data_IF_699676327899
#
_entry.id   IF_699676327899
#
_cell.length_a   1.000
_cell.length_b   1.000
_cell.length_c   1.000
_cell.angle_alpha   90.00
_cell.angle_beta   90.00
_cell.angle_gamma   90.00
#
_symmetry.space_group_name_H-M   'P 1'
#
loop_
_entity.id
_entity.type
_entity.pdbx_description
1 polymer ?
#
# COMPACT_ATOMS: atom_id res chain seq x y z
N UNK A 1 20.14 5.28 17.64
CA UNK A 1 19.84 5.04 16.14
C UNK A 1 19.28 6.32 15.74
N UNK A 2 19.76 7.11 15.23
CA UNK A 2 19.13 8.68 14.32
C UNK A 2 18.87 8.38 13.30
N UNK A 3 17.67 8.67 12.98
CA UNK A 3 17.12 8.26 11.65
C UNK A 3 16.34 9.56 10.95
N UNK A 4 16.31 9.78 9.71
CA UNK A 4 15.88 11.12 8.46
C UNK A 4 15.19 10.93 7.15
N UNK A 5 14.19 11.01 7.39
CA UNK A 5 13.85 11.20 5.68
C UNK A 5 13.98 12.14 4.87
N UNK A 6 13.90 12.09 3.75
CA UNK A 6 14.43 13.28 2.65
C UNK A 6 13.48 12.56 1.75
N UNK A 7 12.78 13.39 1.25
CA UNK A 7 11.88 13.08 0.08
C UNK A 7 11.87 14.61 -0.77
N UNK A 8 12.57 13.82 -2.30
CA UNK A 8 12.91 15.16 -3.06
C UNK A 8 12.09 14.79 -4.70
N UNK A 9 11.52 15.66 -5.33
CA UNK A 9 10.63 15.85 -6.27
C UNK A 9 11.84 16.32 -7.30
N UNK A 10 11.99 15.10 -8.60
CA UNK A 10 13.07 15.65 -9.71
C UNK A 10 12.38 15.38 -10.40
N UNK A 11 12.34 16.00 -11.27
CA UNK A 11 10.90 16.45 -12.72
C UNK A 11 9.75 15.64 -12.99
N UNK A 12 10.03 14.24 -13.12
CA UNK A 12 8.69 13.43 -13.10
C UNK A 12 8.63 12.39 -11.89
N UNK A 13 9.84 12.59 -10.90
CA UNK A 13 9.89 11.17 -9.89
C UNK A 13 9.67 12.12 -8.86
N UNK A 14 9.98 11.48 -7.60
CA UNK A 14 9.71 11.76 -6.31
C UNK A 14 10.40 10.57 -5.62
N UNK A 15 11.40 10.92 -5.25
CA UNK A 15 12.29 9.95 -4.34
C UNK A 15 12.18 9.99 -2.85
N UNK A 16 12.28 8.87 -1.97
CA UNK A 16 12.35 8.81 -0.45
C UNK A 16 13.62 8.36 -0.05
N UNK A 17 14.52 9.10 0.68
CA UNK A 17 15.58 8.38 1.25
C UNK A 17 15.40 8.32 2.77
N UNK A 18 15.34 7.13 3.67
CA UNK A 18 15.72 6.35 4.80
C UNK A 18 17.22 6.77 5.08
N UNK A 19 17.24 7.40 5.83
CA UNK A 19 18.83 7.91 6.68
C UNK A 19 18.63 7.10 8.21
N UNK A 20 19.87 6.26 8.52
CA UNK A 20 20.01 6.08 9.71
C UNK A 20 21.60 5.99 10.03
N UNK A 21 21.87 6.96 10.57
CA UNK A 21 23.09 6.99 11.65
C UNK A 21 24.27 8.23 10.16
N UNK A 22 23.90 8.98 9.56
CA UNK A 22 23.85 9.65 8.14
C UNK A 22 24.15 8.20 7.57
N UNK A 23 24.12 7.36 6.81
CA UNK A 23 24.50 6.42 5.93
C UNK A 23 22.85 6.07 5.19
N UNK A 24 22.71 6.17 4.02
CA UNK A 24 21.33 5.95 2.85
C UNK A 24 21.17 4.29 3.35
N UNK A 25 20.05 3.98 4.08
CA UNK A 25 19.98 2.85 4.41
C UNK A 25 18.46 2.11 2.98
N UNK A 26 17.70 2.96 2.49
CA UNK A 26 16.60 2.83 1.58
C UNK A 26 16.45 3.68 0.88
N UNK A 27 16.24 3.70 -0.77
CA UNK A 27 15.94 4.64 -1.43
C UNK A 27 14.83 3.93 -2.20
N UNK A 28 13.79 4.65 -2.53
CA UNK A 28 12.35 4.65 -2.85
C UNK A 28 12.69 6.09 -4.19
N UNK A 29 11.41 5.41 -5.25
CA UNK A 29 11.53 6.23 -6.31
C UNK A 29 10.47 5.70 -6.97
N UNK A 30 9.43 6.84 -6.73
CA UNK A 30 7.92 6.84 -7.12
C UNK A 30 8.08 8.32 -8.57
N UNK A 31 7.21 7.62 -9.81
CA UNK A 31 6.73 8.39 -10.86
C UNK A 31 5.51 9.72 -10.11
N UNK A 32 5.61 10.75 -10.31
CA UNK A 32 4.78 11.53 -10.04
C UNK A 32 3.35 11.21 -10.80
N UNK A 33 2.25 11.01 -9.91
CA UNK A 33 1.06 10.21 -10.03
C UNK A 33 -0.01 11.06 -11.19
N UNK A 34 0.40 12.83 -11.72
CA UNK A 34 -0.57 12.99 -12.54
C UNK A 34 -0.42 12.10 -13.85
N UNK A 35 0.78 10.92 -14.05
CA UNK A 35 0.65 10.19 -15.37
C UNK A 35 0.98 8.58 -15.37
N UNK A 36 0.21 8.36 -14.02
CA UNK A 36 0.55 6.97 -13.61
C UNK A 36 -0.69 6.07 -14.41
N UNK A 37 -0.36 5.41 -15.28
CA UNK A 37 -1.60 4.06 -15.70
C UNK A 37 -2.54 3.77 -14.99
N UNK A 38 -3.42 3.42 -15.05
CA UNK A 38 -4.24 2.67 -14.18
C UNK A 38 -4.01 1.68 -13.94
N UNK A 39 -3.81 0.56 -12.68
CA UNK A 39 -3.84 -0.97 -12.31
C UNK A 39 -2.38 -0.19 -11.16
N UNK A 40 -2.71 0.44 -10.43
CA UNK A 40 -1.45 1.13 -9.50
C UNK A 40 -1.94 -0.01 -7.91
N UNK A 41 -0.59 -0.25 -7.54
CA UNK A 41 -0.65 -0.95 -6.49
C UNK A 41 -1.43 -0.60 -5.31
N UNK A 42 -2.15 -1.65 -4.92
CA UNK A 42 -3.07 -1.22 -3.66
C UNK A 42 -4.19 -0.75 -4.38
N UNK A 43 -4.98 0.05 -5.55
CA UNK A 43 -6.18 0.19 -6.49
C UNK A 43 -6.92 -0.93 -6.20
N UNK A 44 -8.22 -0.66 -5.81
CA UNK A 44 -9.29 -1.53 -6.04
C UNK A 44 -10.18 -0.89 -6.92
N UNK A 45 -11.18 -2.22 -7.82
CA UNK A 45 -11.84 -1.78 -9.24
C UNK A 45 -12.73 -2.40 -8.96
N UNK A 46 -14.06 -2.82 -9.78
CA UNK A 46 -14.98 -3.57 -10.28
C UNK A 46 -14.68 -4.07 -11.43
N UNK A 47 -13.72 -4.92 -11.62
CA UNK A 47 -13.05 -5.88 -12.86
C UNK A 47 -14.10 -6.74 -13.07
N UNK A 48 -14.32 -6.93 -14.34
CA UNK A 48 -15.23 -7.93 -15.33
C UNK A 48 -14.06 -8.74 -15.55
N UNK A 49 -14.74 -10.19 -15.33
CA UNK A 49 -14.14 -11.43 -15.96
C UNK A 49 -14.20 -11.69 -17.95
N UNK A 50 -13.30 -11.20 -18.64
CA UNK A 50 -13.43 -11.24 -19.92
C UNK A 50 -12.93 -12.64 -20.24
N UNK A 51 -11.88 -13.67 -20.02
CA UNK A 51 -11.44 -14.98 -19.88
C UNK A 51 -11.34 -15.59 -18.93
N UNK A 52 -11.29 -16.92 -18.93
CA UNK A 52 -11.05 -17.85 -18.04
C UNK A 52 -10.16 -18.70 -19.04
N UNK A 53 -8.62 -19.30 -18.22
CA UNK A 53 -7.71 -20.05 -19.29
C UNK A 53 -7.55 -21.48 -17.83
N UNK A 54 -8.82 -22.28 -18.21
CA UNK A 54 -8.31 -23.54 -17.13
C UNK A 54 -6.79 -24.12 -16.88
N UNK A 55 -5.95 -24.56 -17.75
CA UNK A 55 -4.94 -25.05 -18.06
C UNK A 55 -3.89 -24.40 -16.97
N UNK A 56 -4.01 -22.94 -16.54
CA UNK A 56 -2.90 -22.39 -16.19
C UNK A 56 -3.24 -22.21 -15.00
N UNK A 57 -4.76 -22.56 -14.28
CA UNK A 57 -5.19 -21.69 -13.12
C UNK A 57 -5.58 -20.29 -13.30
N UNK A 58 -5.77 -19.53 -14.27
CA UNK A 58 -5.55 -18.55 -14.43
C UNK A 58 -7.64 -17.59 -15.02
N UNK A 59 -7.78 -16.78 -14.81
CA UNK A 59 -8.79 -15.22 -15.31
C UNK A 59 -7.90 -13.89 -15.99
N UNK A 60 -8.05 -13.69 -17.18
CA UNK A 60 -8.00 -12.33 -17.38
C UNK A 60 -9.35 -11.80 -16.73
N UNK A 61 -9.06 -10.44 -15.98
CA UNK A 61 -10.15 -9.45 -15.74
C UNK A 61 -9.74 -8.28 -15.69
N UNK A 62 -10.83 -7.34 -17.06
CA UNK A 62 -10.78 -6.24 -17.28
C UNK A 62 -10.92 -5.25 -16.08
N UNK A 63 -9.91 -4.41 -16.30
CA UNK A 63 -10.35 -2.89 -14.63
C UNK A 63 -10.41 -1.85 -14.97
N UNK A 64 -10.24 -1.91 -16.24
CA UNK A 64 -10.54 -0.18 -16.98
C UNK A 64 -10.52 -0.86 -18.74
N UNK A 65 -11.03 -0.02 -19.19
CA UNK A 65 -10.89 -0.18 -20.89
C UNK A 65 -10.03 -0.65 -21.55
N UNK A 66 -9.29 -1.64 -22.09
CA UNK A 66 -8.18 -2.37 -22.37
C UNK A 66 -7.18 -2.71 -21.55
N UNK A 67 -7.20 -2.51 -20.13
CA UNK A 67 -6.30 -2.87 -19.48
C UNK A 67 -6.89 -4.43 -18.47
N UNK A 68 -6.14 -5.36 -19.54
CA UNK A 68 -6.49 -7.05 -18.90
C UNK A 68 -5.52 -7.15 -17.42
N UNK A 69 -5.99 -7.83 -16.42
CA UNK A 69 -5.39 -8.06 -15.15
C UNK A 69 -5.25 -9.70 -15.06
N UNK A 70 -3.82 -10.55 -14.60
CA UNK A 70 -4.29 -11.35 -14.48
C UNK A 70 -4.99 -11.63 -13.25
N UNK A 71 -5.33 -12.79 -12.94
CA UNK A 71 -6.16 -13.84 -11.40
C UNK A 71 -6.26 -14.82 -11.69
N UNK A 72 -5.61 -15.11 -10.24
CA UNK A 72 -5.64 -17.01 -9.81
C UNK A 72 -6.85 -17.32 -9.70
N UNK A 73 -7.75 -18.49 -10.29
CA UNK A 73 -8.80 -18.91 -9.95
C UNK A 73 -8.92 -19.38 -8.99
N UNK A 74 -7.98 -19.51 -7.47
CA UNK A 74 -8.20 -19.91 -6.66
C UNK A 74 -8.74 -19.08 -5.94
N UNK A 75 -8.27 -17.20 -6.07
CA UNK A 75 -8.78 -16.41 -5.55
C UNK A 75 -10.76 -16.22 -5.57
N UNK A 76 -11.15 -16.81 -6.69
CA UNK A 76 -12.56 -16.92 -6.45
C UNK A 76 -13.41 -17.50 -5.75
N UNK A 77 -12.94 -18.14 -4.64
CA UNK A 77 -13.77 -18.91 -3.38
C UNK A 77 -13.89 -17.70 -2.72
N UNK A 78 -13.56 -16.69 -2.26
CA UNK A 78 -13.26 -15.55 -1.26
C UNK A 78 -13.71 -14.22 -1.95
N UNK A 79 -14.15 -14.62 -3.42
CA UNK A 79 -14.52 -12.84 -4.04
C UNK A 79 -15.45 -12.38 -3.73
N UNK A 80 -15.63 -11.11 -3.93
CA UNK A 80 -17.34 -9.88 -3.69
C UNK A 80 -17.44 -10.20 -4.87
N UNK A 81 -18.59 -10.30 -5.28
CA UNK A 81 -19.59 -10.40 -6.46
C UNK A 81 -20.36 -9.46 -6.81
N UNK A 82 -20.47 -8.27 -7.42
CA UNK A 82 -21.39 -7.18 -7.46
C UNK A 82 -22.57 -7.81 -8.73
N UNK A 83 -21.85 -8.51 -9.79
CA UNK A 83 -22.81 -9.06 -10.45
C UNK A 83 -22.12 -10.76 -10.88
N UNK A 84 -23.21 -11.67 -10.64
CA UNK A 84 -22.76 -13.10 -11.14
C UNK A 84 -23.47 -13.31 -12.99
N UNK A 85 -22.76 -13.71 -13.58
CA UNK A 85 -23.23 -14.18 -15.01
C UNK A 85 -23.94 -15.71 -15.44
N UNK A 86 -23.35 -16.29 -13.78
CA UNK A 86 -23.51 -18.05 -13.81
C UNK A 86 -23.68 -18.31 -12.26
N UNK A 87 -24.13 -19.94 -12.30
CA UNK A 87 -23.54 -20.41 -11.02
C UNK A 87 -22.12 -21.17 -11.04
N UNK A 88 -21.37 -21.05 -12.08
CA UNK A 88 -20.09 -21.58 -11.60
C UNK A 88 -19.35 -20.43 -10.45
N UNK A 89 -18.47 -21.35 -9.76
CA UNK A 89 -17.07 -20.01 -8.96
C UNK A 89 -16.84 -18.90 -9.74
N UNK A 90 -16.59 -18.92 -10.81
CA UNK A 90 -16.46 -17.78 -11.58
C UNK A 90 -16.91 -18.18 -13.33
N UNK A 91 -17.81 -17.32 -13.49
CA UNK A 91 -17.82 -17.24 -15.36
C UNK A 91 -17.46 -15.87 -15.38
N UNK A 92 -17.36 -16.01 -17.16
CA UNK A 92 -17.40 -15.10 -18.18
C UNK A 92 -18.43 -13.96 -17.91
N UNK A 93 -17.82 -12.57 -17.83
CA UNK A 93 -18.87 -11.27 -17.57
C UNK A 93 -19.21 -11.33 -16.16
N UNK A 94 -18.97 -12.18 -15.20
CA UNK A 94 -18.89 -12.54 -13.54
C UNK A 94 -18.01 -10.75 -13.55
N UNK A 95 -18.65 -9.93 -12.28
CA UNK A 95 -18.14 -8.47 -12.01
C UNK A 95 -17.89 -8.78 -10.55
N UNK A 96 -16.79 -8.49 -9.87
CA UNK A 96 -16.22 -8.23 -8.86
C UNK A 96 -15.11 -7.64 -8.61
N UNK A 97 -14.96 -7.20 -6.47
CA UNK A 97 -14.01 -6.63 -6.28
C UNK A 97 -12.65 -6.83 -6.48
N UNK A 98 -11.94 -6.45 -6.68
CA UNK A 98 -10.40 -6.65 -7.10
C UNK A 98 -9.64 -5.85 -6.87
N UNK A 99 -8.76 -6.32 -6.24
CA UNK A 99 -6.95 -5.18 -5.96
C UNK A 99 -5.64 -5.53 -6.63
N UNK A 100 -5.40 -4.62 -7.16
CA UNK A 100 -4.17 -4.72 -7.89
C UNK A 100 -3.00 -5.25 -6.57
N UNK A 101 -2.58 -6.49 -7.14
CA UNK A 101 -1.79 -6.74 -6.10
C UNK A 101 -0.13 -6.95 -6.65
N UNK A 102 -0.38 -6.65 -7.73
CA UNK A 102 1.34 -6.64 -9.11
C UNK A 102 0.97 -5.51 -9.95
N UNK A 103 2.16 -4.35 -9.94
CA UNK A 103 2.15 -3.82 -11.62
C UNK A 103 2.65 -4.46 -12.50
N UNK A 104 1.99 -3.49 -13.83
CA UNK A 104 2.33 -4.43 -15.33
C UNK A 104 4.07 -3.95 -15.20
N UNK A 105 4.70 -4.63 -15.57
CA UNK A 105 6.43 -4.92 -15.49
C UNK A 105 6.89 -5.65 -16.75
N UNK A 106 7.03 -4.32 -18.01
CA UNK A 106 7.64 -4.08 -18.91
C UNK A 106 6.22 -5.27 -20.39
N UNK A 107 6.58 -6.51 -20.45
CA UNK A 107 5.17 -7.03 -21.05
C UNK A 107 4.72 -7.84 -20.65
N UNK A 108 4.80 -7.80 -18.78
CA UNK A 108 3.50 -8.57 -18.18
C UNK A 108 2.74 -7.88 -17.60
N UNK A 109 1.66 -8.41 -17.90
CA UNK A 109 0.01 -7.86 -17.34
C UNK A 109 0.06 -7.50 -15.83
N UNK A 110 -0.45 -6.62 -15.37
CA UNK A 110 -0.90 -6.22 -14.01
C UNK A 110 -1.12 -7.27 -13.55
N UNK A 111 -1.50 -7.82 -12.05
CA UNK A 111 -1.94 -8.93 -11.05
C UNK A 111 -2.83 -8.59 -10.30
N UNK A 112 -4.24 -8.85 -10.37
CA UNK A 112 -4.90 -8.33 -9.45
C UNK A 112 -5.70 -9.69 -8.48
N UNK A 113 -5.93 -9.35 -7.10
CA UNK A 113 -6.32 -10.21 -6.33
C UNK A 113 -8.18 -9.91 -5.91
N UNK A 114 -9.08 -10.99 -5.22
CA UNK A 114 -10.29 -10.98 -4.74
C UNK A 114 -9.97 -10.75 -3.09
N UNK A 115 -8.69 -10.70 -2.72
CA UNK A 115 -8.03 -10.92 -1.12
C UNK A 115 -7.51 -9.28 -0.73
N UNK A 116 -8.64 -8.44 -0.74
CA UNK A 116 -8.50 -7.01 -0.33
C UNK A 116 -7.51 -7.02 0.82
N UNK A 117 -6.61 -5.63 1.19
CA UNK A 117 -5.83 -5.22 1.86
C UNK A 117 -6.01 -4.35 2.32
N UNK A 118 -6.57 -3.76 3.78
CA UNK A 118 -6.69 -2.43 4.09
C UNK A 118 -5.77 -1.90 4.80
N UNK A 119 -4.33 -1.54 4.58
CA UNK A 119 -3.20 -1.45 5.50
C UNK A 119 -3.64 0.13 6.30
N UNK A 120 -3.58 -0.44 7.62
CA UNK A 120 -3.39 0.76 8.71
C UNK A 120 -2.31 0.83 8.65
N UNK A 121 -1.59 1.71 9.79
CA UNK A 121 -0.61 2.41 10.61
C UNK A 121 -0.45 0.53 11.74
N UNK A 122 -0.89 0.52 12.73
CA UNK A 122 -0.74 -0.79 13.61
C UNK A 122 -1.50 -1.92 13.06
N UNK A 123 -2.35 -2.41 12.33
CA UNK A 123 -3.12 -3.21 11.55
C UNK A 123 -3.36 -3.37 10.51
N UNK A 124 -3.37 -4.19 9.36
CA UNK A 124 -3.73 -4.81 8.26
C UNK A 124 -4.67 -5.82 8.53
N UNK A 125 -5.98 -4.98 7.70
CA UNK A 125 -7.75 -5.65 7.62
C UNK A 125 -7.07 -6.78 6.10
N UNK A 126 -7.54 -7.99 6.21
CA UNK A 126 -7.53 -8.94 5.04
C UNK A 126 -8.83 -9.46 4.84
N UNK A 127 -9.30 -9.03 3.55
CA UNK A 127 -10.52 -10.34 3.12
C UNK A 127 -10.25 -11.78 2.87
N UNK A 128 -11.53 -12.26 2.79
CA UNK A 128 -10.74 -13.69 2.08
C UNK A 128 -9.96 -14.60 3.13
N UNK A 129 -9.51 -13.90 3.88
CA UNK A 129 -8.34 -14.39 4.80
C UNK A 129 -8.67 -14.08 6.28
N UNK A 130 -9.32 -15.09 7.06
CA UNK A 130 -9.34 -14.89 8.82
C UNK A 130 -8.62 -15.39 9.53
N UNK A 131 -6.95 -15.40 8.92
CA UNK A 131 -5.91 -15.48 9.72
C UNK A 131 -5.74 -14.50 11.01
N UNK A 132 -5.43 -14.44 11.94
CA UNK A 132 -5.04 -13.76 13.30
C UNK A 132 -2.84 -13.46 12.98
N UNK A 133 -2.65 -12.61 12.25
CA UNK A 133 -1.07 -12.75 12.34
C UNK A 133 -0.86 -11.10 13.33
N UNK A 134 0.48 -11.61 14.13
CA UNK A 134 1.62 -10.62 14.41
C UNK A 134 2.64 -10.39 14.10
N UNK A 135 3.03 -9.76 13.62
CA UNK A 135 4.63 -9.03 12.99
C UNK A 135 5.67 -10.28 13.93
N UNK A 136 6.71 -10.70 13.19
CA UNK A 136 7.49 -11.46 13.98
C UNK A 136 8.51 -10.46 14.90
N UNK A 137 8.85 -9.14 14.34
CA UNK A 137 9.85 -8.24 14.81
C UNK A 137 9.31 -7.96 16.18
N UNK A 138 7.69 -8.07 16.63
CA UNK A 138 7.72 -7.84 17.82
C UNK A 138 7.62 -9.21 18.88
N UNK A 139 8.20 -8.66 20.26
CA UNK A 139 8.68 -9.59 21.13
C UNK A 139 7.53 -10.87 21.81
N UNK A 140 8.05 -12.37 21.61
CA UNK A 140 6.94 -12.93 21.81
C UNK A 140 5.95 -12.95 22.81
N UNK A 141 5.91 -12.50 24.18
CA UNK A 141 5.11 -12.28 25.15
C UNK A 141 3.82 -11.19 24.64
N UNK A 142 4.47 -10.01 23.69
CA UNK A 142 3.57 -8.79 23.49
C UNK A 142 3.00 -9.81 22.21
N UNK A 143 3.31 -10.60 21.01
CA UNK A 143 2.39 -11.39 20.22
C UNK A 143 1.62 -12.14 20.71
N UNK A 144 1.78 -13.17 21.71
CA UNK A 144 0.70 -13.88 22.66
C UNK A 144 -0.25 -13.09 23.13
N UNK A 145 -0.29 -11.73 23.65
CA UNK A 145 -1.21 -10.99 24.39
C UNK A 145 -2.06 -10.46 22.70
N UNK A 146 -0.93 -9.98 21.73
CA UNK A 146 -2.32 -9.87 20.82
C UNK A 146 -3.33 -10.47 20.24
N UNK A 147 -2.47 -11.71 20.09
CA UNK A 147 -3.29 -12.92 19.78
C UNK A 147 -4.61 -13.42 20.37
N UNK A 148 -4.36 -13.10 21.83
CA UNK A 148 -5.36 -13.66 22.87
C UNK A 148 -6.74 -12.45 22.56
N UNK A 149 -6.20 -11.09 22.40
CA UNK A 149 -7.40 -10.04 22.58
C UNK A 149 -8.00 -10.10 21.17
N UNK A 150 -7.47 -9.93 20.29
CA UNK A 150 -7.59 -9.94 18.97
C UNK A 150 -8.46 -11.16 18.45
N UNK A 151 -8.43 -12.65 19.14
CA UNK A 151 -9.30 -13.99 19.29
C UNK A 151 -10.70 -13.78 19.53
N UNK A 152 -11.17 -13.08 20.63
CA UNK A 152 -12.15 -12.24 20.52
C UNK A 152 -12.89 -11.46 19.39
N UNK A 153 -11.76 -10.56 18.42
CA UNK A 153 -12.52 -9.88 17.80
C UNK A 153 -12.61 -10.47 16.34
N UNK A 154 -12.31 -12.14 15.86
CA UNK A 154 -12.07 -12.76 15.57
C UNK A 154 -13.53 -13.01 14.38
N UNK A 155 -13.71 -12.57 13.14
CA UNK A 155 -14.71 -12.78 12.26
C UNK A 155 -14.49 -13.67 10.76
N UNK A 156 -15.34 -14.29 10.66
CA UNK A 156 -15.38 -15.04 9.30
C UNK A 156 -15.27 -14.65 7.88
N UNK A 157 -15.23 -12.96 7.56
CA UNK A 157 -15.17 -12.41 6.44
C UNK A 157 -14.02 -12.37 6.33
N UNK A 158 -12.93 -11.47 7.54
CA UNK A 158 -11.63 -10.72 7.47
C UNK A 158 -10.60 -11.64 8.68
N UNK A 159 -9.47 -11.36 8.66
CA UNK A 159 -8.02 -11.53 9.15
C UNK A 159 -8.02 -9.78 9.29
N UNK A 160 -6.83 -10.05 10.74
CA UNK A 160 -6.23 -9.15 10.99
C UNK A 160 -4.55 -9.28 11.49
N UNK A 161 -3.82 -8.50 10.50
CA UNK A 161 -2.83 -8.58 10.79
C UNK A 161 -1.69 -7.47 12.02
N UNK A 162 -1.35 -7.50 12.88
CA UNK A 162 -0.58 -6.67 13.40
C UNK A 162 0.59 -6.33 12.64
N UNK A 163 0.99 -5.02 13.13
CA UNK A 163 2.43 -4.47 12.11
C UNK A 163 3.36 -4.30 13.34
N UNK A 164 4.81 -4.15 12.93
CA UNK A 164 5.54 -3.55 14.48
C UNK A 164 4.98 -2.68 14.90
N UNK A 165 4.82 -1.38 13.78
CA UNK A 165 4.30 -0.50 14.80
C UNK A 165 3.57 0.24 15.47
N UNK A 166 3.27 -1.22 15.98
CA UNK A 166 1.83 -1.73 17.23
C UNK A 166 3.14 -1.80 18.27
N UNK A 167 4.11 -2.46 18.13
CA UNK A 167 5.38 -2.23 19.33
C UNK A 167 5.26 -1.19 20.42
N UNK A 168 4.64 -0.94 21.67
CA UNK A 168 4.97 -0.22 22.12
C UNK A 168 3.41 0.89 22.30
N UNK A 169 2.57 0.75 21.64
CA UNK A 169 1.12 1.49 21.19
C UNK A 169 0.37 0.86 22.59
N UNK A 170 -0.77 1.48 23.40
CA UNK A 170 -1.91 1.30 23.84
C UNK A 170 -2.46 0.31 23.24
N UNK A 171 -3.23 -0.58 23.83
CA UNK A 171 -3.84 -1.79 22.88
C UNK A 171 -5.32 -1.10 22.63
N UNK A 172 -6.08 -0.07 23.08
CA UNK A 172 -7.11 0.49 22.54
C UNK A 172 -6.73 1.71 21.34
N UNK A 173 -5.58 2.27 20.93
CA UNK A 173 -5.32 2.63 19.43
C UNK A 173 -5.21 1.77 18.40
N UNK A 174 -4.74 0.60 18.60
CA UNK A 174 -4.67 -0.40 17.49
C UNK A 174 -6.16 -1.23 17.63
N UNK A 175 -6.92 -1.12 18.39
CA UNK A 175 -8.59 -1.73 18.63
C UNK A 175 -9.15 -0.44 17.55
N UNK A 176 -9.43 0.79 17.77
CA UNK A 176 -9.63 1.96 17.82
C UNK A 176 -9.03 1.95 15.65
N UNK A 177 -7.94 1.70 15.50
CA UNK A 177 -7.53 1.60 13.90
C UNK A 177 -8.12 0.44 13.14
N UNK A 178 -8.04 -0.39 14.11
CA UNK A 178 -8.75 -2.02 13.29
C UNK A 178 -10.33 -1.65 12.75
N UNK A 179 -11.00 -0.95 13.79
CA UNK A 179 -12.57 -0.58 13.96
C UNK A 179 -12.71 0.55 12.63
N UNK A 180 -11.62 1.25 12.12
CA UNK A 180 -11.72 2.31 11.36
C UNK A 180 -11.54 1.49 10.07
N UNK A 181 -10.62 0.31 10.16
CA UNK A 181 -10.41 -0.15 9.12
C UNK A 181 -11.83 -1.09 8.61
N UNK A 182 -12.60 -1.87 9.52
CA UNK A 182 -13.57 -2.61 9.58
C UNK A 182 -14.84 -2.00 8.66
N UNK A 183 -14.87 -0.21 8.95
CA UNK A 183 -15.61 0.58 8.56
C UNK A 183 -15.57 0.93 7.28
N UNK A 184 -14.31 1.31 6.72
CA UNK A 184 -13.61 1.59 5.26
C UNK A 184 -13.93 0.34 4.41
N UNK A 185 -14.02 -1.01 5.23
CA UNK A 185 -14.11 -2.42 4.72
C UNK A 185 -15.25 -2.03 3.43
N UNK A 186 -16.55 -2.12 4.69
CA UNK A 186 -18.09 -2.04 4.57
C UNK A 186 -18.91 -0.93 3.82
N UNK A 187 -17.97 0.28 3.97
CA UNK A 187 -18.05 1.13 2.97
C UNK A 187 -17.96 0.93 1.66
N UNK A 188 -16.88 0.27 1.82
CA UNK A 188 -16.23 -0.31 0.32
C UNK A 188 -17.21 -0.62 -0.48
N UNK A 189 -17.29 -2.06 0.22
CA UNK A 189 -18.34 -3.22 -0.35
C UNK A 189 -19.78 -2.67 -0.62
N UNK A 190 -20.35 -1.90 -0.59
CA UNK A 190 -21.78 -0.91 0.04
C UNK A 190 -21.39 0.01 -1.34
N UNK A 191 -20.50 0.62 -1.51
CA UNK A 191 -20.31 1.45 -2.42
C UNK A 191 -20.35 0.42 -3.88
N UNK A 192 -19.57 -0.65 -3.73
CA UNK A 192 -18.97 -1.59 -4.82
C UNK A 192 -20.57 -1.70 -5.52
N UNK A 193 -21.46 -1.86 -4.27
CA UNK A 193 -22.93 -2.78 -5.00
C UNK A 193 -23.67 -1.45 -5.79
N UNK A 194 -23.82 -0.32 -5.71
CA UNK A 194 -24.02 0.99 -6.61
C UNK A 194 -23.45 1.35 -7.44
N UNK A 195 -21.72 0.72 -7.83
CA UNK A 195 -21.09 1.12 -9.04
C UNK A 195 -21.33 0.20 -10.27
N UNK A 196 -20.35 0.67 -11.33
CA UNK A 196 -20.88 0.00 -12.52
C UNK A 196 -19.43 -0.99 -12.63
N UNK A 197 -19.23 -1.87 -13.85
CA UNK A 197 -18.12 -2.52 -13.80
C UNK A 197 -16.72 -1.48 -14.46
N UNK A 198 -15.79 -1.50 -14.19
CA UNK A 198 -14.56 -0.57 -14.64
C UNK A 198 -14.23 0.31 -13.61
N UNK A 199 -15.05 0.91 -12.41
CA UNK A 199 -15.23 1.73 -11.80
C UNK A 199 -14.46 1.52 -10.79
N UNK A 200 -13.08 2.33 -10.57
CA UNK A 200 -12.33 2.66 -9.23
C UNK A 200 -12.66 2.96 -7.89
N UNK A 201 -12.83 1.95 -6.97
CA UNK A 201 -13.63 2.21 -5.43
C UNK A 201 -12.81 2.81 -4.91
N UNK A 202 -11.42 2.19 -4.66
CA UNK A 202 -10.45 3.33 -3.87
C UNK A 202 -8.90 3.23 -4.64
N UNK A 203 -8.06 4.50 -4.47
CA UNK A 203 -7.29 4.57 -5.01
C UNK A 203 -5.83 4.42 -3.92
N UNK A 204 -5.24 3.27 -4.31
CA UNK A 204 -3.82 3.76 -3.07
C UNK A 204 -2.72 4.56 -2.96
N UNK A 205 -2.54 5.53 -1.74
CA UNK A 205 -2.25 6.65 -1.85
C UNK A 205 -1.06 6.74 -2.59
N UNK A 206 -0.27 7.21 -2.74
CA UNK A 206 1.18 7.84 -3.10
C UNK A 206 1.84 7.09 -2.85
N UNK A 207 3.06 6.73 -3.67
CA UNK A 207 4.04 5.84 -2.99
C UNK A 207 5.09 6.39 -2.10
N UNK A 208 5.16 7.62 -1.94
CA UNK A 208 5.72 7.90 -0.67
C UNK A 208 5.48 8.50 0.47
N UNK A 209 3.98 8.61 0.31
CA UNK A 209 2.78 8.48 1.26
C UNK A 209 2.60 7.09 2.02
N UNK A 210 2.90 5.97 1.13
CA UNK A 210 2.92 4.64 1.30
C UNK A 210 4.26 4.41 2.44
N UNK A 211 5.46 4.80 1.86
CA UNK A 211 6.83 4.60 2.33
C UNK A 211 6.56 5.50 3.73
N UNK A 212 6.10 6.38 4.07
CA UNK A 212 6.05 7.30 5.14
C UNK A 212 5.23 6.50 6.22
N UNK A 213 4.25 5.79 5.60
CA UNK A 213 3.32 4.52 6.64
C UNK A 213 3.81 3.60 7.08
N UNK A 214 4.49 3.35 6.21
CA UNK A 214 5.69 1.75 6.60
C UNK A 214 6.80 1.90 7.33
N UNK A 215 7.64 3.27 7.07
CA UNK A 215 8.69 3.17 8.44
C UNK A 215 8.05 3.39 9.36
N UNK A 216 9.24 2.80 10.73
CA UNK A 216 9.26 2.75 11.56
C UNK A 216 9.28 3.97 12.73
N UNK A 217 8.48 4.77 12.98
CA UNK A 217 9.06 5.66 13.46
C UNK A 217 9.62 6.36 14.87
N UNK A 218 9.95 5.25 15.50
CA UNK A 218 10.95 5.53 16.55
C UNK A 218 12.10 5.91 16.62
N UNK A 219 12.78 6.40 16.75
CA UNK A 219 14.07 7.42 16.72
C UNK A 219 14.22 8.60 15.41
N UNK A 220 13.12 8.57 15.29
CA UNK A 220 12.85 9.66 13.80
C UNK A 220 13.33 10.90 13.99
N UNK A 221 13.91 11.67 13.80
CA UNK A 221 14.58 13.54 14.22
C UNK A 221 14.03 14.37 13.42
N UNK A 222 14.59 13.63 12.10
CA UNK A 222 12.88 14.77 11.22
C UNK A 222 12.57 14.33 10.02
N UNK A 223 11.94 14.72 9.17
CA UNK A 223 11.41 14.46 7.98
C UNK A 223 11.37 15.68 6.47
N UNK A 224 12.61 15.67 6.07
CA UNK A 224 12.57 16.63 4.99
C UNK A 224 11.81 16.75 3.64
N UNK A 225 11.37 17.72 3.24
CA UNK A 225 10.61 17.60 2.33
C UNK A 225 11.19 18.83 1.09
N UNK A 226 11.27 18.51 0.52
CA UNK A 226 11.81 19.35 -1.11
C UNK A 226 10.31 19.56 -1.72
N UNK A 227 10.05 21.37 -1.79
CA UNK A 227 9.23 21.83 -2.49
C UNK A 227 7.76 21.81 -1.36
N UNK A 228 6.69 23.07 -1.82
CA UNK A 228 5.87 23.17 -0.70
C UNK A 228 4.70 22.38 -1.26
N UNK A 229 4.35 22.17 -2.40
CA UNK A 229 3.26 21.31 -2.83
C UNK A 229 3.28 20.28 -2.03
N UNK A 230 4.21 19.42 -2.26
CA UNK A 230 4.93 17.89 -1.48
C UNK A 230 4.41 17.99 -0.32
N UNK A 231 4.78 19.01 0.56
CA UNK A 231 5.05 19.83 2.22
C UNK A 231 3.92 19.54 2.37
N UNK A 232 3.18 20.34 1.66
CA UNK A 232 1.65 20.83 2.24
C UNK A 232 0.55 18.90 2.04
N UNK A 233 0.79 18.50 1.14
CA UNK A 233 -0.10 17.04 1.10
C UNK A 233 0.73 16.20 2.31
N UNK A 234 1.69 15.99 2.26
CA UNK A 234 2.40 14.94 3.47
C UNK A 234 1.89 15.85 5.17
N UNK A 235 1.69 17.37 4.93
CA UNK A 235 1.44 17.62 6.11
C UNK A 235 -0.06 17.50 6.61
N UNK A 236 -1.06 17.89 5.58
CA UNK A 236 -2.21 17.22 5.82
C UNK A 236 -2.30 15.54 5.69
N UNK A 237 -1.94 14.95 5.49
CA UNK A 237 -1.61 13.35 5.60
C UNK A 237 -1.30 13.16 7.05
N UNK A 238 0.08 13.86 7.50
CA UNK A 238 0.25 13.56 8.67
C UNK A 238 -0.81 14.37 10.13
N UNK A 239 -1.47 15.34 9.68
CA UNK A 239 -2.66 15.87 10.39
C UNK A 239 -3.43 15.14 10.76
N UNK A 240 -3.87 14.26 10.15
CA UNK A 240 -4.98 12.84 10.31
C UNK A 240 -4.34 11.84 10.77
N UNK A 241 -3.50 11.18 10.17
CA UNK A 241 -2.36 9.76 10.81
C UNK A 241 -1.80 10.00 11.38
N UNK A 242 -0.79 10.49 11.43
CA UNK A 242 0.32 11.22 12.41
C UNK A 242 0.31 12.69 13.32
N UNK A 243 -0.41 13.02 14.00
CA UNK A 243 -1.06 14.32 14.35
C UNK A 243 0.65 15.06 15.53
N UNK A 244 0.73 13.95 16.02
CA UNK A 244 1.91 13.68 17.56
C UNK A 244 3.30 14.41 16.19
N UNK A 245 3.39 13.81 15.10
CA UNK A 245 4.53 13.69 14.50
C UNK A 245 4.84 14.68 13.54
N UNK A 246 3.89 15.67 13.16
CA UNK A 246 3.42 16.98 12.48
C UNK A 246 5.05 17.61 12.79
N UNK A 247 5.85 18.00 14.01
CA UNK A 247 6.57 18.64 14.25
C UNK A 247 8.38 17.83 13.83
N UNK A 248 7.89 17.10 13.22
CA UNK A 248 9.36 15.93 12.52
C UNK A 248 9.33 16.78 11.16
N UNK A 249 8.22 17.44 10.16
CA UNK A 249 7.88 17.72 8.91
C UNK A 249 9.12 19.38 9.50
N UNK A 250 9.56 18.99 7.96
CA UNK A 250 10.23 20.53 7.62
C UNK A 250 10.82 20.74 6.09
N UNK A 251 9.86 21.70 5.78
CA UNK A 251 10.00 22.19 4.41
C UNK A 251 11.61 22.78 4.18
N UNK A 252 11.70 22.33 2.93
CA UNK A 252 12.63 22.63 2.44
C UNK A 252 12.93 23.39 1.00
N UNK A 253 13.56 24.81 0.95
CA UNK A 253 13.13 25.67 -0.75
C UNK A 253 14.61 26.14 -0.44
N UNK A 254 15.15 25.68 -1.54
CA UNK A 254 16.65 26.35 -1.76
C UNK A 254 16.85 25.91 -3.11
N UNK A 255 16.59 26.82 -3.83
CA UNK A 255 16.37 26.74 -5.65
C UNK A 255 17.50 26.81 -5.85
N UNK A 256 19.16 27.44 -5.49
CA UNK A 256 20.26 27.72 -6.14
C UNK A 256 20.97 25.53 -5.42
N UNK A 257 20.69 25.48 -4.18
CA UNK A 257 21.21 23.91 -4.00
C UNK A 257 20.14 22.71 -3.55
N UNK A 258 19.54 22.05 -4.73
CA UNK A 258 18.88 21.20 -4.39
C UNK A 258 19.14 20.21 -3.28
N UNK A 259 18.22 19.18 -2.13
CA UNK A 259 18.48 18.53 -1.45
C UNK A 259 19.46 17.18 -1.70
N UNK A 260 19.19 16.88 -2.74
CA UNK A 260 20.08 15.85 -3.14
C UNK A 260 21.48 15.87 -3.25
N UNK A 261 22.08 17.30 -3.49
CA UNK A 261 23.24 17.62 -3.12
C UNK A 261 23.86 17.89 -1.65
N UNK A 262 22.77 18.69 -1.30
CA UNK A 262 22.69 18.90 0.98
C UNK A 262 23.52 17.48 1.29
N UNK A 263 22.79 16.58 0.49
CA UNK A 263 22.98 15.31 1.62
C UNK A 263 23.83 14.27 0.86
N UNK A 264 24.61 14.71 -0.79
CA UNK A 264 25.17 13.83 -1.17
C UNK A 264 24.53 12.44 -1.85
N UNK A 265 23.37 12.40 -2.03
CA UNK A 265 22.29 11.44 -2.75
C UNK A 265 22.61 11.09 -3.89
N UNK A 266 22.63 12.08 -4.84
CA UNK A 266 23.19 11.51 -6.26
C UNK A 266 24.09 11.25 -6.32
N UNK A 267 25.50 10.97 -5.79
CA UNK A 267 26.51 9.77 -5.65
C UNK A 267 25.95 8.26 -5.46
N UNK A 268 24.92 8.35 -4.45
CA UNK A 268 25.08 7.33 -4.10
C UNK A 268 24.12 6.06 -5.26
N UNK A 269 23.17 7.15 -6.25
CA UNK A 269 22.25 6.71 -6.78
C UNK A 269 23.16 6.49 -7.78
N UNK A 270 24.44 6.82 -8.86
CA UNK A 270 25.23 6.77 -9.43
C UNK A 270 25.94 5.14 -9.20
N UNK A 271 26.31 5.42 -7.71
CA UNK A 271 26.89 3.82 -7.42
C UNK A 271 25.71 2.31 -7.38
N UNK A 272 24.58 2.77 -6.99
CA UNK A 272 23.78 1.55 -7.20
C UNK A 272 23.11 1.32 -8.72
N UNK A 273 23.04 2.14 -9.27
CA UNK A 273 22.74 2.00 -11.26
C UNK A 273 24.16 1.53 -11.72
N UNK A 274 25.29 1.41 -11.65
CA UNK A 274 26.52 1.00 -11.77
C UNK A 274 26.38 -0.90 -11.30
N UNK A 275 26.70 -0.84 -10.19
CA UNK A 275 26.17 -2.49 -9.69
C UNK A 275 24.94 -3.20 -10.23
N UNK A 276 23.55 -2.43 -10.78
CA UNK A 276 22.98 -3.36 -11.49
C UNK A 276 23.06 -3.49 -13.11
N UNK A 277 23.89 -2.79 -13.47
CA UNK A 277 24.18 -3.05 -14.93
C UNK A 277 25.12 -4.16 -14.96
N UNK A 278 26.05 -4.57 -14.10
CA UNK A 278 26.96 -5.37 -14.02
C UNK A 278 26.19 -7.16 -13.60
N UNK A 279 25.17 -7.11 -13.76
CA UNK A 279 24.57 -8.31 -13.41
C UNK A 279 23.38 -8.92 -15.06
N UNK A 280 24.01 -8.54 -15.83
CA UNK A 280 23.59 -9.13 -17.38
C UNK A 280 24.13 -10.62 -17.88
#
# INVERSE_FOLDING_TARGET
MKRKILIEKSKNKIRTYLIEDDDIVEIHTSINEEQVPPGKLGDIYIGKVQNIVQNIGAAFIEITKGVNCYFDLKDAENAYFTHKSGKKPLCIGDELVVQISREAVKTKAPTVTSHLSFTGRYAVLTHGNTRIGVSSKIPRALRDEFKDRLSRMKNEQFGIIIRTNAKGVPFQEVEDEIERLKEEYKKLLNTALSRVAFSRLKSAPPTYISDLKNVYMEGMEEIVIEGKDLYTEIQEYFLTEFPEKVKLLRLYENPDFPLCKLYSTETCLLYTSDAADDRI
#
